data_IF_572832808161
#
_entry.id   IF_572832808161
#
_cell.length_a   1.000
_cell.length_b   1.000
_cell.length_c   1.000
_cell.angle_alpha   90.00
_cell.angle_beta   90.00
_cell.angle_gamma   90.00
#
_symmetry.space_group_name_H-M   'P 1'
#
loop_
_entity.id
_entity.type
_entity.pdbx_description
1 polymer ?
#
# COMPACT_ATOMS: atom_id res chain seq x y z
N UNK A 1 60.65 -55.65 42.49
CA UNK A 1 60.95 -56.31 44.19
C UNK A 1 59.36 -56.48 44.39
N UNK A 2 59.62 -57.99 44.82
CA UNK A 2 58.31 -58.75 46.06
C UNK A 2 57.21 -58.76 45.08
N UNK A 3 56.91 -59.99 44.66
CA UNK A 3 56.27 -61.37 45.08
C UNK A 3 55.26 -60.97 46.21
N UNK A 4 53.88 -61.60 45.61
CA UNK A 4 53.10 -62.99 46.37
C UNK A 4 51.77 -63.05 46.03
N UNK A 5 51.43 -64.10 45.45
CA UNK A 5 50.33 -65.28 45.98
C UNK A 5 48.91 -64.52 46.38
N UNK A 6 48.16 -65.78 46.16
CA UNK A 6 47.67 -66.90 45.33
C UNK A 6 46.03 -67.35 46.06
N UNK A 7 45.58 -67.76 45.28
CA UNK A 7 43.96 -69.00 44.95
C UNK A 7 43.57 -69.06 46.40
N UNK A 8 42.48 -69.70 45.89
CA UNK A 8 41.00 -70.00 45.29
C UNK A 8 39.65 -69.86 46.21
N UNK A 9 38.21 -69.76 45.59
CA UNK A 9 36.73 -70.43 45.10
C UNK A 9 36.78 -71.11 46.51
N UNK A 10 35.23 -70.99 46.86
CA UNK A 10 34.17 -71.72 46.19
C UNK A 10 32.76 -71.05 46.08
N UNK A 11 32.08 -71.84 45.10
CA UNK A 11 30.62 -71.87 44.88
C UNK A 11 29.56 -71.64 45.75
N UNK A 12 28.50 -71.21 45.79
CA UNK A 12 27.09 -71.72 45.40
C UNK A 12 26.00 -70.85 45.00
N UNK A 13 24.82 -71.57 44.24
CA UNK A 13 23.79 -71.29 43.77
C UNK A 13 23.32 -70.23 42.93
N UNK A 14 22.90 -70.71 41.79
CA UNK A 14 21.92 -69.79 41.03
C UNK A 14 20.20 -70.16 41.63
N UNK A 15 19.56 -68.87 41.21
CA UNK A 15 18.30 -68.81 40.96
C UNK A 15 18.01 -67.82 39.57
N UNK A 16 17.83 -67.59 38.66
CA UNK A 16 16.46 -68.70 37.36
C UNK A 16 15.43 -67.26 37.93
N UNK A 17 14.98 -66.64 37.03
CA UNK A 17 14.39 -65.51 37.03
C UNK A 17 14.25 -64.24 35.61
N UNK A 18 13.86 -64.81 34.63
CA UNK A 18 13.34 -64.15 33.54
C UNK A 18 12.75 -62.85 33.84
N UNK A 19 12.50 -61.70 33.05
CA UNK A 19 12.32 -61.36 31.83
C UNK A 19 12.81 -59.78 31.80
N UNK A 20 13.01 -59.73 30.36
CA UNK A 20 12.09 -58.46 29.64
C UNK A 20 12.76 -56.99 30.37
N UNK A 21 13.53 -55.64 29.58
CA UNK A 21 13.53 -55.48 27.99
C UNK A 21 14.10 -54.25 28.24
N UNK A 22 15.01 -53.59 27.42
CA UNK A 22 15.63 -52.52 27.26
C UNK A 22 14.61 -51.36 27.34
N UNK A 23 15.11 -49.99 27.36
CA UNK A 23 14.47 -48.78 27.29
C UNK A 23 15.24 -47.91 27.77
N UNK A 24 16.49 -47.52 27.32
CA UNK A 24 17.36 -46.00 28.10
C UNK A 24 16.46 -45.28 27.05
N UNK A 25 16.19 -43.97 27.61
CA UNK A 25 15.80 -42.73 26.85
C UNK A 25 15.84 -41.77 27.86
N UNK A 26 17.45 -40.83 27.22
CA UNK A 26 17.55 -39.40 27.60
C UNK A 26 16.36 -38.77 26.84
N UNK A 27 15.58 -37.89 27.86
CA UNK A 27 14.97 -36.60 27.14
C UNK A 27 15.65 -35.54 27.58
N UNK A 28 16.07 -34.73 26.33
CA UNK A 28 16.87 -33.38 26.25
C UNK A 28 15.99 -32.72 25.87
N UNK A 29 15.71 -31.59 26.05
CA UNK A 29 15.92 -30.43 25.73
C UNK A 29 14.63 -30.01 25.38
N UNK A 30 14.44 -29.04 26.82
CA UNK A 30 12.74 -28.01 26.48
C UNK A 30 13.80 -26.57 26.08
N UNK A 31 13.44 -26.84 24.48
CA UNK A 31 13.82 -25.61 23.56
C UNK A 31 12.40 -24.57 23.50
N UNK A 32 12.08 -23.68 24.68
CA UNK A 32 11.16 -22.86 24.77
C UNK A 32 11.60 -21.98 23.28
N UNK A 33 10.51 -22.46 21.79
CA UNK A 33 11.30 -21.52 20.82
C UNK A 33 10.52 -19.79 21.26
N UNK A 34 11.15 -19.25 21.51
CA UNK A 34 10.81 -17.91 21.42
C UNK A 34 10.01 -17.43 20.16
N UNK A 35 8.68 -17.51 19.42
CA UNK A 35 7.83 -17.05 18.58
C UNK A 35 8.33 -14.95 18.37
N UNK A 36 9.42 -15.49 17.42
CA UNK A 36 9.43 -14.18 16.96
C UNK A 36 8.53 -13.70 16.33
N UNK A 37 7.84 -12.85 16.60
CA UNK A 37 6.94 -12.01 15.56
C UNK A 37 7.25 -11.08 15.06
N UNK A 38 7.75 -11.20 14.14
CA UNK A 38 7.63 -9.87 12.92
C UNK A 38 6.81 -8.93 13.23
N UNK A 39 7.48 -8.07 13.92
CA UNK A 39 6.66 -6.93 13.73
C UNK A 39 5.62 -6.32 12.38
N UNK A 40 4.74 -6.42 12.33
CA UNK A 40 3.65 -6.50 10.75
C UNK A 40 4.02 -4.56 10.89
N UNK A 41 4.47 -4.51 9.74
CA UNK A 41 4.57 -2.44 9.38
C UNK A 41 3.23 -2.29 9.25
N UNK A 42 2.87 -1.70 9.62
CA UNK A 42 1.52 -0.87 9.25
C UNK A 42 1.07 -0.44 8.22
N UNK A 43 0.86 -1.29 6.89
CA UNK A 43 0.34 -1.00 6.11
C UNK A 43 -0.63 -0.31 5.52
N UNK A 44 -0.17 1.35 5.37
CA UNK A 44 -1.72 1.89 4.85
C UNK A 44 -1.95 1.39 3.29
N UNK A 45 -3.26 1.19 3.08
CA UNK A 45 -3.67 1.07 2.10
C UNK A 45 -4.12 2.23 1.10
N UNK A 46 -4.24 2.25 0.26
CA UNK A 46 -5.26 3.35 -1.15
C UNK A 46 -6.67 3.53 -0.31
N UNK A 47 -7.33 2.48 0.15
CA UNK A 47 -8.73 2.27 0.71
C UNK A 47 -9.01 3.36 2.20
N UNK A 48 -7.96 3.67 2.83
CA UNK A 48 -7.96 4.23 4.01
C UNK A 48 -8.08 5.76 3.39
N UNK A 49 -7.64 6.48 2.32
CA UNK A 49 -7.53 7.72 1.98
C UNK A 49 -9.26 7.67 2.10
N UNK A 50 -10.01 8.88 2.60
CA UNK A 50 -11.10 9.48 2.64
C UNK A 50 -11.03 9.79 1.05
N UNK A 51 -12.56 10.20 0.58
CA UNK A 51 -12.81 10.96 -0.73
C UNK A 51 -13.88 11.89 -0.61
N UNK A 52 -14.09 12.82 -0.05
CA UNK A 52 -15.23 13.50 -0.42
C UNK A 52 -15.30 13.99 -1.87
N UNK A 53 -16.89 14.43 -2.60
CA UNK A 53 -17.48 14.94 -3.55
C UNK A 53 -18.10 15.60 -3.54
N UNK A 54 -17.87 16.97 -4.30
CA UNK A 54 -19.20 17.84 -4.31
C UNK A 54 -19.18 18.77 -5.62
N UNK A 55 -20.51 18.59 -6.32
CA UNK A 55 -20.87 19.58 -7.32
C UNK A 55 -21.34 20.41 -6.73
N UNK A 56 -21.63 21.40 -7.47
CA UNK A 56 -22.38 23.04 -7.20
C UNK A 56 -23.59 22.86 -6.37
N UNK A 57 -24.61 22.06 -6.62
CA UNK A 57 -26.14 21.71 -5.94
C UNK A 57 -25.60 21.25 -4.29
N UNK A 58 -24.59 20.40 -3.74
CA UNK A 58 -24.51 19.29 -2.79
C UNK A 58 -23.58 20.10 -2.11
N UNK A 59 -22.76 20.89 -2.68
CA UNK A 59 -21.20 21.64 -1.70
C UNK A 59 -21.38 21.85 -0.35
N UNK A 60 -20.59 21.75 0.28
CA UNK A 60 -20.27 21.30 1.72
C UNK A 60 -19.32 22.40 2.42
N UNK A 61 -19.46 22.95 2.48
CA UNK A 61 -18.14 23.81 3.70
C UNK A 61 -17.01 23.28 4.55
N UNK A 62 -16.26 22.35 4.40
CA UNK A 62 -15.35 21.45 5.33
C UNK A 62 -14.76 22.72 5.91
N UNK A 63 -14.46 22.47 7.03
CA UNK A 63 -13.66 23.46 7.94
C UNK A 63 -11.98 23.06 7.95
N UNK A 64 -11.58 21.80 7.19
CA UNK A 64 -10.30 21.81 6.51
C UNK A 64 -9.94 22.48 5.32
N UNK A 65 -11.18 22.83 4.65
CA UNK A 65 -10.97 23.11 3.03
C UNK A 65 -11.65 24.23 2.82
N UNK A 66 -12.36 25.38 4.00
CA UNK A 66 -13.50 26.16 3.44
C UNK A 66 -12.41 27.69 2.64
N UNK A 67 -11.24 27.53 2.50
CA UNK A 67 -10.58 28.59 2.22
C UNK A 67 -10.32 28.33 0.61
N UNK A 68 -11.00 26.73 0.11
CA UNK A 68 -10.58 26.44 -1.28
C UNK A 68 -12.25 26.92 -2.10
N UNK A 69 -12.35 27.37 -3.10
CA UNK A 69 -13.72 28.15 -3.93
C UNK A 69 -14.21 26.47 -4.32
N UNK A 70 -15.49 26.79 -3.58
CA UNK A 70 -16.48 25.85 -4.14
C UNK A 70 -16.65 25.91 -5.88
N UNK A 71 -17.10 24.28 -5.91
CA UNK A 71 -17.22 24.17 -7.75
C UNK A 71 -18.05 24.49 -8.65
N UNK A 72 -17.79 25.54 -9.48
CA UNK A 72 -18.68 26.01 -10.59
C UNK A 72 -19.44 25.12 -11.45
N UNK A 73 -20.24 25.64 -12.43
CA UNK A 73 -21.70 24.67 -13.10
C UNK A 73 -20.19 24.03 -13.85
N UNK A 74 -21.35 22.80 -13.70
CA UNK A 74 -19.74 21.99 -14.58
C UNK A 74 -19.11 21.00 -14.23
N UNK A 75 -18.45 21.70 -12.92
CA UNK A 75 -17.41 21.17 -12.05
C UNK A 75 -17.64 20.26 -11.11
N UNK A 76 -16.88 19.35 -10.57
CA UNK A 76 -16.68 18.35 -9.46
C UNK A 76 -15.93 18.73 -8.87
N UNK A 77 -15.74 18.81 -7.46
CA UNK A 77 -14.53 19.14 -6.11
C UNK A 77 -14.74 17.93 -5.84
N UNK A 78 -13.42 17.00 -5.78
CA UNK A 78 -12.89 15.97 -4.99
C UNK A 78 -11.68 15.97 -4.03
N UNK A 79 -12.05 16.30 -2.96
CA UNK A 79 -11.26 16.22 -1.52
C UNK A 79 -10.78 14.69 -1.55
N UNK A 80 -9.55 14.78 -1.22
CA UNK A 80 -8.50 13.14 -0.93
C UNK A 80 -7.81 13.41 0.32
N UNK A 81 -8.69 13.06 1.38
CA UNK A 81 -7.91 13.13 2.65
C UNK A 81 -7.04 12.29 3.02
N UNK A 82 -5.92 12.39 3.57
CA UNK A 82 -5.03 11.01 4.08
C UNK A 82 -5.23 10.84 5.56
N UNK A 83 -5.13 9.38 5.95
CA UNK A 83 -5.23 8.85 7.69
C UNK A 83 -3.67 9.83 7.97
N UNK A 84 -3.73 9.93 8.95
CA UNK A 84 -1.97 9.65 9.85
C UNK A 84 -1.62 9.04 9.85
N UNK A 85 -0.73 8.45 9.54
CA UNK A 85 0.31 7.21 10.22
C UNK A 85 0.52 7.34 11.64
N UNK A 86 0.26 6.04 12.34
CA UNK A 86 0.39 5.85 13.59
C UNK A 86 1.90 6.41 14.27
N UNK A 87 1.62 6.76 15.22
CA UNK A 87 2.73 7.47 16.24
C UNK A 87 3.86 6.22 16.50
N UNK A 88 3.65 4.96 16.34
CA UNK A 88 4.49 3.92 16.62
C UNK A 88 6.03 3.95 16.57
N UNK A 89 6.50 5.10 15.61
CA UNK A 89 7.78 5.13 15.12
C UNK A 89 7.91 6.88 15.66
N UNK A 90 8.41 7.11 16.68
CA UNK A 90 8.61 8.66 17.18
C UNK A 90 9.35 9.20 16.45
N UNK A 91 9.75 9.19 15.27
CA UNK A 91 10.50 10.01 14.05
C UNK A 91 9.33 10.53 12.78
N UNK A 92 7.99 10.24 13.28
CA UNK A 92 7.04 10.56 12.16
C UNK A 92 7.40 11.78 11.02
N UNK A 93 8.60 11.32 10.39
CA UNK A 93 9.03 12.61 8.99
C UNK A 93 9.36 11.61 8.02
N UNK A 94 9.82 10.16 7.85
CA UNK A 94 10.54 9.59 7.27
C UNK A 94 9.18 8.73 6.55
N UNK A 95 8.55 8.32 7.43
CA UNK A 95 7.69 7.43 6.72
C UNK A 95 6.84 7.92 5.30
N UNK A 96 6.30 9.16 5.72
CA UNK A 96 5.45 9.69 4.95
C UNK A 96 5.98 10.34 3.69
N UNK A 97 7.78 11.00 3.90
CA UNK A 97 8.39 11.09 2.89
C UNK A 97 8.74 10.11 2.16
N UNK A 98 8.75 8.78 2.10
CA UNK A 98 9.04 7.58 1.32
C UNK A 98 7.47 7.65 0.47
N UNK A 99 6.52 8.01 1.32
CA UNK A 99 5.32 7.84 0.33
C UNK A 99 4.82 8.91 -0.92
N UNK A 100 4.22 8.39 -2.03
CA UNK A 100 3.51 9.40 -2.81
C UNK A 100 2.27 8.75 -3.34
N UNK A 101 1.69 9.84 -3.82
CA UNK A 101 0.30 9.57 -3.85
C UNK A 101 0.36 9.66 -5.77
N UNK A 102 -0.14 8.57 -6.37
CA UNK A 102 -0.11 8.92 -7.78
C UNK A 102 -1.31 8.86 -8.39
N UNK A 103 -1.80 10.26 -8.74
CA UNK A 103 -3.14 10.73 -9.38
C UNK A 103 -3.38 10.33 -10.74
N UNK A 104 -4.58 9.56 -11.14
CA UNK A 104 -4.81 9.92 -12.59
C UNK A 104 -6.12 10.13 -12.61
N UNK A 105 -6.75 11.09 -14.12
CA UNK A 105 -7.57 11.56 -14.41
C UNK A 105 -8.03 10.74 -15.73
N UNK A 106 -9.29 10.47 -15.60
CA UNK A 106 -9.73 9.87 -16.87
C UNK A 106 -11.60 8.88 -17.02
N UNK A 107 -12.06 8.44 -17.47
CA UNK A 107 -13.31 7.70 -17.55
C UNK A 107 -13.42 6.30 -17.85
N UNK A 108 -14.69 5.96 -17.07
CA UNK A 108 -15.02 4.20 -17.20
C UNK A 108 -15.76 4.14 -18.47
N UNK A 109 -14.77 3.69 -19.69
CA UNK A 109 -15.73 3.44 -20.64
C UNK A 109 -15.95 1.66 -21.46
N UNK A 110 -16.75 1.48 -21.84
CA UNK A 110 -16.50 0.43 -22.68
C UNK A 110 -16.13 0.56 -23.92
N UNK A 111 -14.50 -0.20 -24.38
CA UNK A 111 -13.45 -0.24 -25.55
C UNK A 111 -13.33 -1.36 -26.02
N UNK A 112 -13.28 -1.20 -27.14
CA UNK A 112 -12.43 -2.92 -27.68
C UNK A 112 -11.04 -2.97 -27.48
N UNK A 113 -10.58 -3.63 -28.10
CA UNK A 113 -9.27 -4.13 -28.59
C UNK A 113 -8.05 -2.61 -28.59
N UNK A 114 -8.64 -1.71 -28.75
CA UNK A 114 -7.26 -1.13 -29.33
C UNK A 114 -7.19 -0.24 -28.19
N UNK A 115 -6.12 0.50 -28.21
CA UNK A 115 -5.56 1.30 -26.79
C UNK A 115 -6.42 2.73 -27.30
N UNK A 116 -7.16 3.22 -26.14
CA UNK A 116 -8.01 4.48 -26.10
C UNK A 116 -7.23 5.26 -25.10
N UNK A 117 -7.40 6.45 -25.41
CA UNK A 117 -6.19 7.46 -24.87
C UNK A 117 -7.82 8.89 -24.38
N UNK A 118 -7.80 9.64 -23.30
CA UNK A 118 -8.52 10.78 -23.39
C UNK A 118 -7.61 12.09 -23.65
N UNK A 119 -7.82 13.14 -23.83
CA UNK A 119 -7.58 14.48 -23.88
C UNK A 119 -7.34 15.49 -22.86
N UNK A 120 -6.56 16.31 -21.87
CA UNK A 120 -6.73 16.79 -20.93
C UNK A 120 -5.58 17.32 -19.89
N UNK A 121 -5.84 18.54 -19.69
CA UNK A 121 -4.13 18.93 -18.96
C UNK A 121 -4.71 19.42 -17.46
N UNK A 122 -4.43 18.36 -16.49
CA UNK A 122 -4.47 18.58 -14.85
C UNK A 122 -3.19 19.67 -15.09
N UNK A 123 -3.86 20.80 -14.31
CA UNK A 123 -3.20 22.48 -13.68
C UNK A 123 -2.80 22.44 -12.90
N UNK A 124 -1.77 22.38 -11.89
CA UNK A 124 -1.78 22.93 -10.31
C UNK A 124 -2.04 24.47 -10.69
N UNK A 125 -2.66 24.77 -9.32
CA UNK A 125 -2.87 25.96 -9.06
C UNK A 125 -2.54 26.56 -7.66
N UNK A 126 -1.83 27.60 -6.87
CA UNK A 126 -1.89 28.09 -5.96
C UNK A 126 -2.89 29.34 -5.27
N UNK A 127 -3.44 29.01 -4.52
CA UNK A 127 -4.11 29.42 -3.76
C UNK A 127 -4.07 31.14 -3.43
N UNK A 128 -4.22 32.15 -3.45
CA UNK A 128 -3.88 33.28 -3.15
C UNK A 128 -3.95 33.45 -1.58
N UNK A 129 -3.21 33.91 -1.00
CA UNK A 129 -3.38 34.31 0.25
C UNK A 129 -2.66 33.44 0.98
N UNK A 130 -2.92 31.91 0.83
CA UNK A 130 -2.58 30.72 1.41
C UNK A 130 -1.55 30.08 1.29
N UNK A 131 -1.11 30.13 -0.38
CA UNK A 131 0.02 29.06 -0.52
C UNK A 131 -0.34 27.83 -0.90
N UNK A 132 -1.57 27.55 -0.64
CA UNK A 132 -1.87 26.18 -0.74
C UNK A 132 -2.20 25.59 -2.27
N UNK A 133 -1.63 24.54 -3.03
CA UNK A 133 -2.23 23.88 -3.96
C UNK A 133 -3.48 23.30 -4.48
N UNK A 134 -3.79 23.09 -5.71
CA UNK A 134 -5.05 22.54 -5.83
C UNK A 134 -4.85 22.37 -7.15
N UNK A 135 -5.61 21.60 -7.74
CA UNK A 135 -5.63 20.45 -9.28
C UNK A 135 -6.58 21.12 -10.43
N UNK A 136 -6.39 21.41 -11.35
CA UNK A 136 -7.66 21.72 -11.76
C UNK A 136 -7.95 20.94 -13.73
N UNK A 137 -9.17 20.54 -13.51
CA UNK A 137 -8.72 19.84 -15.48
C UNK A 137 -9.60 20.92 -15.91
N UNK A 138 -10.19 21.69 -16.84
CA UNK A 138 -11.03 22.70 -17.57
C UNK A 138 -11.80 21.76 -18.25
N UNK A 139 -11.10 20.60 -19.27
CA UNK A 139 -11.91 19.90 -20.11
C UNK A 139 -11.42 18.42 -19.86
N UNK A 140 -12.05 17.51 -20.62
CA UNK A 140 -11.97 15.92 -20.73
C UNK A 140 -12.41 15.88 -22.47
N UNK A 141 -11.45 15.06 -23.25
CA UNK A 141 -11.64 15.08 -24.89
C UNK A 141 -11.72 13.71 -25.16
N UNK A 142 -12.05 13.29 -26.29
CA UNK A 142 -11.20 12.26 -26.95
C UNK A 142 -10.13 12.19 -27.45
N UNK A 143 -9.41 11.29 -27.14
CA UNK A 143 -7.88 11.24 -27.35
C UNK A 143 -7.37 10.33 -28.29
N UNK A 144 -6.30 10.41 -28.71
CA UNK A 144 -5.50 9.25 -29.86
C UNK A 144 -6.16 7.91 -29.20
N UNK A 145 -6.74 6.84 -30.02
CA UNK A 145 -6.89 5.68 -29.91
C UNK A 145 -6.23 4.55 -31.22
N UNK A 146 -5.60 3.72 -30.77
CA UNK A 146 -5.15 2.80 -32.16
C UNK A 146 -6.46 2.50 -33.08
N UNK A 147 -5.90 1.86 -34.18
CA UNK A 147 -6.74 1.23 -35.01
C UNK A 147 -6.41 0.22 -35.97
N UNK A 148 -6.34 -0.96 -34.60
CA UNK A 148 -6.65 -2.49 -34.80
C UNK A 148 -7.77 -2.82 -35.15
N UNK A 149 -7.91 -4.18 -36.07
CA UNK A 149 -8.60 -4.56 -36.51
C UNK A 149 -9.46 -5.65 -34.98
N UNK A 150 -10.83 -5.27 -34.54
CA UNK A 150 -10.96 -6.03 -32.86
C UNK A 150 -12.59 -7.02 -33.86
N UNK A 151 -11.81 -7.87 -35.02
CA UNK A 151 -12.37 -9.34 -34.81
C UNK A 151 -12.85 -10.26 -33.65
N UNK A 152 -14.39 -9.92 -33.66
CA UNK A 152 -14.93 -10.85 -32.52
C UNK A 152 -14.89 -10.20 -31.39
N UNK A 153 -14.09 -9.43 -30.49
CA UNK A 153 -14.65 -9.19 -29.09
C UNK A 153 -15.21 -8.41 -28.48
N UNK A 154 -16.12 -9.01 -27.40
CA UNK A 154 -16.92 -8.05 -26.90
C UNK A 154 -16.33 -6.92 -26.02
N UNK A 155 -16.84 -5.66 -25.98
CA UNK A 155 -16.11 -4.23 -25.37
C UNK A 155 -15.85 -4.57 -24.37
N UNK A 156 -15.12 -4.39 -23.57
CA UNK A 156 -15.13 -4.44 -22.03
C UNK A 156 -15.03 -2.81 -21.11
N UNK A 157 -15.19 -3.26 -20.23
CA UNK A 157 -14.97 -2.12 -19.39
C UNK A 157 -14.05 -1.70 -19.14
N UNK A 158 -13.08 -0.18 -19.44
CA UNK A 158 -11.44 -0.21 -18.69
C UNK A 158 -12.27 1.26 -18.40
N UNK A 159 -10.55 1.67 -17.40
CA UNK A 159 -10.51 3.49 -17.50
C UNK A 159 -9.49 3.71 -18.23
N UNK A 160 -10.33 4.81 -19.04
CA UNK A 160 -9.63 5.12 -20.33
C UNK A 160 -8.73 7.12 -19.51
N UNK A 161 -8.02 6.79 -19.77
CA UNK A 161 -7.39 8.18 -18.97
C UNK A 161 -6.54 9.30 -19.84
N UNK A 162 -6.36 10.60 -19.37
CA UNK A 162 -5.37 11.69 -20.29
C UNK A 162 -3.98 11.25 -19.74
N UNK A 163 -2.97 11.35 -21.02
CA UNK A 163 -1.73 11.23 -20.62
C UNK A 163 -1.14 12.34 -19.59
N UNK A 164 0.04 11.45 -19.16
CA UNK A 164 0.57 12.17 -17.90
C UNK A 164 0.85 11.49 -16.82
N UNK A 165 1.03 11.79 -15.62
CA UNK A 165 0.84 11.25 -14.56
C UNK A 165 1.30 12.16 -13.20
N UNK A 166 0.42 12.03 -12.27
CA UNK A 166 0.72 13.22 -11.17
C UNK A 166 1.21 12.43 -10.39
N UNK A 167 2.08 12.32 -9.46
CA UNK A 167 3.09 12.10 -8.14
C UNK A 167 3.45 13.35 -7.27
N UNK A 168 2.24 12.92 -5.94
CA UNK A 168 2.01 14.13 -4.67
C UNK A 168 2.66 13.28 -3.59
N UNK A 169 3.36 13.93 -2.84
CA UNK A 169 3.88 13.78 -1.71
C UNK A 169 2.58 13.36 -0.66
N UNK A 170 3.12 12.18 0.23
CA UNK A 170 1.62 11.97 1.16
C UNK A 170 1.92 13.16 2.14
N UNK A 171 0.76 13.64 2.85
CA UNK A 171 0.61 14.88 3.82
C UNK A 171 -0.16 14.53 4.36
N UNK A 172 -0.90 13.94 5.40
CA UNK A 172 -1.85 13.44 6.23
C UNK A 172 -2.38 14.92 6.85
N UNK A 173 -1.84 16.20 7.04
CA UNK A 173 -1.64 17.14 7.60
C UNK A 173 -2.61 18.04 6.36
N UNK A 174 -2.93 17.85 5.42
CA UNK A 174 -3.17 18.55 4.53
C UNK A 174 -3.96 17.89 3.03
N UNK A 175 -5.45 17.77 3.10
CA UNK A 175 -6.34 17.11 1.95
C UNK A 175 -5.48 17.71 0.44
N UNK A 176 -5.62 16.89 -0.56
CA UNK A 176 -5.51 17.30 -1.71
C UNK A 176 -6.42 17.58 -2.61
N UNK A 177 -6.95 18.88 -2.88
CA UNK A 177 -7.78 19.45 -3.73
C UNK A 177 -8.25 19.37 -5.59
N UNK A 178 -8.99 18.67 -5.97
CA UNK A 178 -9.14 18.70 -7.42
C UNK A 178 -9.95 19.19 -7.97
N UNK A 179 -10.59 19.64 -8.97
CA UNK A 179 -11.96 20.25 -9.45
C UNK A 179 -11.52 19.40 -11.09
N UNK A 180 -12.67 19.02 -11.36
CA UNK A 180 -12.82 17.62 -12.59
C UNK A 180 -14.05 18.32 -13.52
N UNK A 181 -13.83 18.41 -14.52
CA UNK A 181 -15.27 18.19 -15.20
C UNK A 181 -16.43 17.54 -15.12
N UNK A 182 -17.84 17.44 -15.33
CA UNK A 182 -18.75 16.89 -15.36
C UNK A 182 -18.52 15.37 -15.84
N UNK A 183 -18.60 13.96 -15.23
CA UNK A 183 -18.24 13.06 -16.12
C UNK A 183 -16.58 12.17 -15.97
N UNK A 184 -15.75 13.40 -15.30
CA UNK A 184 -14.46 12.58 -14.81
C UNK A 184 -14.56 12.16 -13.42
N UNK A 185 -13.41 11.37 -13.58
CA UNK A 185 -13.03 10.33 -12.62
C UNK A 185 -11.83 10.38 -12.39
N UNK A 186 -11.96 10.12 -10.54
CA UNK A 186 -10.80 10.51 -10.25
C UNK A 186 -10.24 8.49 -9.64
N UNK A 187 -8.76 8.46 -9.94
CA UNK A 187 -7.93 7.36 -9.32
C UNK A 187 -6.76 7.36 -8.97
N UNK A 188 -6.76 6.65 -7.64
CA UNK A 188 -5.02 6.78 -7.37
C UNK A 188 -4.55 5.33 -6.89
N UNK A 189 -3.33 5.64 -6.42
CA UNK A 189 -2.95 4.58 -5.77
C UNK A 189 -1.27 5.20 -4.98
N UNK A 190 -1.45 4.62 -3.86
CA UNK A 190 -0.09 4.48 -3.10
C UNK A 190 1.10 3.99 -3.87
N UNK A 191 2.20 5.20 -3.49
CA UNK A 191 3.77 4.58 -3.90
C UNK A 191 4.89 4.63 -2.63
N UNK A 192 5.60 3.61 -2.40
CA UNK A 192 6.41 3.81 -1.19
C UNK A 192 7.82 3.63 -2.03
N UNK A 193 8.79 4.56 -1.81
CA UNK A 193 10.12 4.37 -1.42
C UNK A 193 10.51 3.03 -1.40
N UNK A 194 11.87 1.96 -1.08
CA UNK A 194 12.64 1.75 -0.54
C UNK A 194 13.66 2.55 0.36
N UNK A 195 13.39 2.03 1.60
CA UNK A 195 14.11 2.58 2.97
C UNK A 195 15.74 3.56 2.66
N UNK A 196 16.71 2.22 1.71
CA UNK A 196 17.86 2.47 1.71
C UNK A 196 18.42 3.15 -0.10
N UNK A 197 19.27 3.99 0.43
CA UNK A 197 19.98 4.49 -0.92
C UNK A 197 20.99 4.02 -1.25
N UNK A 198 20.85 3.23 -3.15
CA UNK A 198 22.16 2.87 -3.39
C UNK A 198 23.04 3.40 -3.73
N UNK A 199 24.49 3.51 -3.55
CA UNK A 199 25.29 5.04 -4.33
C UNK A 199 26.24 3.75 -5.53
N UNK A 200 26.48 4.90 -6.85
CA UNK A 200 26.83 4.71 -7.81
C UNK A 200 28.49 4.26 -7.65
N UNK A 201 29.22 4.60 -6.76
CA UNK A 201 30.31 4.14 -6.66
C UNK A 201 31.29 3.10 -6.26
#
# INVERSE_FOLDING_TARGET
>A
MSWNLGSPTPLFKRRSGTKSLLAATCAVIALSTLQIHAAQASEIHASDIRIERFTPDDYQALETTKMFPPPTAGMVQYILTMPPLTAERKDGTREEQDLQLQVQIGQTQMVDCNKHGLTGELKEHTLSGWGYSYYRLDALGAGISTQMACFDQAKKQAFVRIPGELRLGYDSRMPKVFYLPEGAEIRFRLWQAEPDFSYSK
#
